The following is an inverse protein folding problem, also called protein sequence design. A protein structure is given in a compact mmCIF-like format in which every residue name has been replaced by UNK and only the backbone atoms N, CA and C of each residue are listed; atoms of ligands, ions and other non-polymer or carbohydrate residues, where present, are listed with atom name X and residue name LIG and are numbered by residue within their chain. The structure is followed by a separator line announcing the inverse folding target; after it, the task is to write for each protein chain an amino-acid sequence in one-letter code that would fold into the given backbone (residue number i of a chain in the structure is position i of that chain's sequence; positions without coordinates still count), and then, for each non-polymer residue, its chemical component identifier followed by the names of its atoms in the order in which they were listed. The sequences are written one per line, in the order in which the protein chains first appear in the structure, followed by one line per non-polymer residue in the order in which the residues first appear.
data_IF_052648678227
#
_entry.id   IF_052648678227
#
_cell.length_a   1.000
_cell.length_b   1.000
_cell.length_c   1.000
_cell.angle_alpha   90.00
_cell.angle_beta   90.00
_cell.angle_gamma   90.00
#
_symmetry.space_group_name_H-M   'P 1'
#
loop_
_entity.id
_entity.type
_entity.pdbx_description
1 polymer ?
#
# COMPACT_ATOMS: atom_id res chain seq x y z
N UNK A 1 2.51 -14.36 -0.72
CA UNK A 1 2.60 -14.71 1.03
C UNK A 1 3.93 -13.73 1.51
N UNK A 2 4.89 -13.15 0.99
CA UNK A 2 6.07 -12.88 0.80
C UNK A 2 5.87 -11.79 2.38
N UNK A 3 5.20 -10.61 2.43
CA UNK A 3 4.90 -9.78 3.11
C UNK A 3 4.37 -10.55 4.68
N UNK A 4 3.50 -11.74 4.23
CA UNK A 4 2.84 -12.00 5.86
C UNK A 4 3.95 -12.95 6.15
N UNK A 5 4.45 -13.12 5.78
CA UNK A 5 5.91 -13.65 6.33
C UNK A 5 6.81 -13.03 7.33
N UNK A 6 7.01 -11.91 6.52
CA UNK A 6 8.03 -10.36 6.69
C UNK A 6 7.20 -10.13 8.56
N UNK A 7 5.83 -9.80 8.25
CA UNK A 7 5.17 -9.55 9.14
C UNK A 7 5.39 -10.94 10.86
N UNK A 8 4.90 -12.01 10.25
CA UNK A 8 5.42 -12.99 11.34
C UNK A 8 6.78 -12.93 12.26
N UNK A 9 7.83 -13.10 10.93
CA UNK A 9 8.95 -13.05 11.11
C UNK A 9 9.48 -12.13 12.29
N UNK A 10 8.81 -10.89 12.18
CA UNK A 10 9.02 -9.77 13.18
C UNK A 10 7.99 -10.12 14.59
N UNK A 11 7.37 -11.28 14.46
CA UNK A 11 6.91 -11.19 15.76
C UNK A 11 5.69 -10.33 15.73
N UNK A 12 5.11 -9.96 14.70
CA UNK A 12 3.44 -9.16 14.80
C UNK A 12 2.41 -10.40 14.32
N UNK A 13 1.39 -9.87 14.95
CA UNK A 13 0.32 -10.27 14.57
C UNK A 13 0.09 -10.06 13.34
N UNK A 14 -0.90 -11.14 12.35
CA UNK A 14 -1.47 -10.41 10.95
C UNK A 14 -2.97 -10.05 11.30
N UNK A 15 -3.13 -9.03 10.78
CA UNK A 15 -5.00 -8.37 11.30
C UNK A 15 -5.55 -8.66 10.09
N UNK A 16 -5.28 -8.73 9.02
CA UNK A 16 -5.86 -8.60 7.70
C UNK A 16 -5.08 -9.78 6.91
N UNK A 17 -5.50 -10.55 6.06
CA UNK A 17 -4.67 -11.13 4.70
C UNK A 17 -6.04 -11.52 3.50
N UNK A 18 -5.36 -11.57 2.58
CA UNK A 18 -5.93 -11.38 1.22
C UNK A 18 -6.76 -10.58 0.79
N UNK A 19 -6.69 -8.92 1.23
CA UNK A 19 -8.07 -8.13 0.92
C UNK A 19 -7.61 -8.00 -0.39
N UNK A 20 -6.15 -7.26 -1.30
CA UNK A 20 -6.05 -7.14 -2.30
C UNK A 20 -5.74 -8.18 -3.28
N UNK A 21 -5.02 -9.33 -2.73
CA UNK A 21 -4.21 -10.29 -2.99
C UNK A 21 -4.85 -11.64 -2.56
N UNK A 22 -5.33 -12.29 -3.41
CA UNK A 22 -6.16 -13.39 -2.47
C UNK A 22 -4.59 -14.47 -2.39
N UNK A 23 -4.89 -15.24 -1.00
CA UNK A 23 -4.02 -16.17 -0.82
C UNK A 23 -3.95 -17.50 -1.91
N UNK A 24 -2.65 -17.69 -2.53
CA UNK A 24 -2.62 -18.65 -3.40
C UNK A 24 -2.78 -20.49 -2.87
N UNK A 25 -3.54 -21.01 -3.74
CA UNK A 25 -4.12 -22.34 -3.08
C UNK A 25 -3.10 -22.88 -2.46
N UNK A 26 -2.13 -23.26 -2.82
CA UNK A 26 -0.64 -23.98 -2.47
C UNK A 26 -0.20 -23.20 -1.14
N UNK A 27 -0.60 -22.14 -0.65
CA UNK A 27 -0.07 -21.40 0.37
C UNK A 27 -1.18 -21.20 1.99
N UNK A 28 -2.24 -21.78 1.33
CA UNK A 28 -3.33 -21.68 2.11
C UNK A 28 -2.92 -22.48 3.58
N UNK A 29 -2.64 -22.97 3.70
CA UNK A 29 -2.27 -23.66 4.88
C UNK A 29 -1.48 -23.22 6.20
N UNK A 30 0.07 -22.59 5.54
CA UNK A 30 0.60 -22.04 5.82
C UNK A 30 0.00 -20.38 6.14
N UNK A 31 -1.18 -19.89 5.34
CA UNK A 31 -1.57 -18.57 5.46
C UNK A 31 -2.25 -19.23 7.01
N UNK A 32 -3.09 -20.19 6.90
CA UNK A 32 -3.66 -20.52 8.49
C UNK A 32 -3.40 -20.34 9.48
N UNK A 33 -1.87 -21.19 9.27
CA UNK A 33 -1.05 -21.43 10.56
C UNK A 33 -0.63 -20.00 10.97
N UNK A 34 -0.15 -18.95 10.47
CA UNK A 34 0.16 -17.77 10.87
C UNK A 34 -1.08 -16.82 11.71
N UNK A 35 -2.60 -17.61 11.66
CA UNK A 35 -3.40 -17.20 12.52
C UNK A 35 -3.77 -15.97 11.73
N UNK A 36 -4.07 -15.28 10.73
CA UNK A 36 -4.73 -14.20 10.90
C UNK A 36 -6.35 -13.53 11.05
N UNK A 37 -6.43 -12.56 11.76
CA UNK A 37 -7.54 -12.20 12.50
C UNK A 37 -8.65 -12.13 11.58
N UNK A 38 -8.53 -11.51 10.53
CA UNK A 38 -9.61 -11.63 9.33
C UNK A 38 -8.67 -12.28 8.06
N UNK A 39 -9.28 -12.92 7.11
CA UNK A 39 -8.94 -13.04 5.73
C UNK A 39 -10.35 -12.74 5.10
N UNK A 40 -9.94 -11.80 3.94
CA UNK A 40 -10.86 -11.80 3.11
C UNK A 40 -10.86 -12.65 1.77
N UNK A 41 -12.48 -12.94 1.20
CA UNK A 41 -12.54 -14.18 -0.12
C UNK A 41 -13.35 -13.06 -0.88
N UNK A 42 -13.57 -13.29 -1.89
CA UNK A 42 -13.39 -13.09 -3.47
C UNK A 42 -14.40 -14.25 -4.12
N UNK A 43 -14.58 -15.14 -3.42
CA UNK A 43 -15.67 -16.15 -4.28
C UNK A 43 -15.73 -17.19 -3.22
N UNK A 44 -16.69 -18.36 -3.23
CA UNK A 44 -17.34 -19.60 -2.43
C UNK A 44 -16.12 -20.45 -2.41
N UNK A 45 -15.14 -20.51 -3.53
CA UNK A 45 -14.46 -21.75 -3.79
C UNK A 45 -13.07 -20.77 -2.86
N UNK A 46 -12.49 -19.41 -2.96
CA UNK A 46 -11.63 -18.85 -1.99
C UNK A 46 -12.14 -19.27 -0.35
N UNK A 47 -13.38 -18.88 -0.26
CA UNK A 47 -14.15 -19.46 1.24
C UNK A 47 -13.91 -20.96 1.21
N UNK A 48 -14.21 -21.77 0.79
CA UNK A 48 -14.28 -23.03 0.97
C UNK A 48 -12.33 -23.63 1.31
N UNK A 49 -12.09 -22.81 0.12
CA UNK A 49 -10.17 -22.75 0.50
C UNK A 49 -9.50 -22.59 1.94
N UNK A 50 -10.34 -21.24 2.36
CA UNK A 50 -9.93 -20.56 3.45
C UNK A 50 -10.40 -21.61 4.35
N UNK A 51 -11.20 -22.07 4.56
CA UNK A 51 -11.86 -22.84 5.49
C UNK A 51 -11.44 -24.13 6.00
N UNK A 52 -11.31 -24.95 4.95
CA UNK A 52 -10.73 -26.36 4.94
C UNK A 52 -8.95 -26.02 5.61
N UNK A 53 -8.36 -24.84 4.99
CA UNK A 53 -6.93 -24.74 5.70
C UNK A 53 -7.00 -24.53 7.60
N UNK A 54 -8.10 -23.50 7.35
CA UNK A 54 -8.38 -23.17 9.10
C UNK A 54 -9.13 -24.44 10.00
N UNK A 55 -9.82 -25.31 9.37
CA UNK A 55 -10.34 -26.47 10.07
C UNK A 55 -9.12 -27.40 10.25
N UNK A 56 -7.92 -27.61 9.25
CA UNK A 56 -6.97 -28.28 9.22
C UNK A 56 -5.78 -27.96 10.11
N UNK A 57 -5.90 -26.71 10.60
CA UNK A 57 -5.63 -26.04 12.00
C UNK A 57 -5.85 -25.71 13.10
N UNK A 58 -6.99 -26.72 12.96
CA UNK A 58 -7.65 -26.90 14.19
C UNK A 58 -8.48 -25.19 14.71
N UNK A 59 -9.20 -24.51 13.98
CA UNK A 59 -9.13 -23.53 14.13
C UNK A 59 -10.54 -22.65 13.30
N UNK A 60 -11.62 -22.29 13.90
CA UNK A 60 -11.91 -20.93 12.47
C UNK A 60 -11.81 -20.01 12.55
N UNK A 61 -11.65 -19.56 10.94
CA UNK A 61 -10.98 -18.17 10.35
C UNK A 61 -12.66 -17.59 10.35
N UNK A 62 -12.12 -16.37 10.53
CA UNK A 62 -13.24 -15.24 10.35
C UNK A 62 -12.88 -14.79 8.78
N UNK A 63 -13.74 -14.83 8.22
CA UNK A 63 -13.39 -14.50 6.89
C UNK A 63 -14.62 -12.81 6.49
N UNK A 64 -13.94 -12.26 5.71
CA UNK A 64 -14.79 -10.67 5.17
C UNK A 64 -15.16 -11.36 3.87
N UNK A 65 -16.29 -11.44 3.52
CA UNK A 65 -16.81 -11.14 2.03
C UNK A 65 -16.21 -9.68 1.12
N UNK A 66 -15.48 -10.09 -0.08
CA UNK A 66 -15.47 -9.06 -1.00
C UNK A 66 -16.87 -8.71 -1.05
N UNK A 67 -17.51 -7.50 -1.18
CA UNK A 67 -18.78 -7.03 -2.28
C UNK A 67 -18.49 -5.93 -3.03
N UNK A 68 -19.48 -6.31 -4.23
CA UNK A 68 -19.46 -5.28 -5.04
C UNK A 68 -21.18 -5.13 -5.64
N UNK A 69 -21.09 -4.21 -6.28
CA UNK A 69 -22.96 -4.26 -7.51
C UNK A 69 -22.49 -3.22 -8.36
N UNK A 70 -23.24 -3.08 -9.51
CA UNK A 70 -23.39 -2.24 -10.72
C UNK A 70 -22.90 -0.79 -9.94
N UNK A 71 -22.72 -0.21 -10.70
CA UNK A 71 -22.03 1.18 -10.30
C UNK A 71 -20.59 1.62 -9.39
N UNK A 72 -20.17 0.32 -9.33
CA UNK A 72 -18.85 0.36 -8.62
C UNK A 72 -17.89 0.58 -9.48
N UNK A 73 -16.42 1.37 -8.86
CA UNK A 73 -15.76 1.30 -9.64
C UNK A 73 -14.60 0.48 -9.21
N UNK A 74 -13.27 0.47 -9.98
CA UNK A 74 -12.48 -0.93 -9.74
C UNK A 74 -11.15 -0.30 -10.32
N UNK A 75 -10.20 -0.15 -10.23
CA UNK A 75 -9.04 -0.46 -10.83
C UNK A 75 -9.03 -1.37 -11.48
N UNK A 76 -7.92 -1.43 -12.51
CA UNK A 76 -8.37 -2.66 -13.71
C UNK A 76 -7.78 -3.83 -13.33
N UNK A 77 -8.14 -5.18 -13.20
CA UNK A 77 -7.58 -6.16 -12.65
C UNK A 77 -7.74 -6.06 -11.33
N UNK A 78 -8.85 -5.39 -10.44
CA UNK A 78 -8.69 -5.62 -9.20
C UNK A 78 -10.59 -5.79 -8.80
N UNK A 79 -10.63 -6.47 -10.22
CA UNK A 79 -12.55 -6.56 -10.16
C UNK A 79 -12.67 -7.99 -9.32
N UNK A 80 -14.02 -7.97 -9.27
CA UNK A 80 -14.49 -9.63 -8.39
C UNK A 80 -15.26 -9.09 -7.39
N UNK A 81 -15.51 -10.42 -6.24
CA UNK A 81 -15.95 -10.33 -5.23
C UNK A 81 -17.83 -11.52 -5.62
N UNK A 82 -18.68 -10.80 -4.11
CA UNK A 82 -19.89 -11.59 -4.54
C UNK A 82 -20.50 -10.24 -4.83
N UNK A 83 -21.88 -10.42 -5.07
CA UNK A 83 -22.80 -9.19 -5.84
C UNK A 83 -23.71 -9.14 -4.13
N UNK A 84 -23.53 -7.83 -3.83
CA UNK A 84 -23.96 -7.07 -2.53
C UNK A 84 -25.44 -7.77 -2.55
N UNK A 85 -26.25 -7.85 -3.60
CA UNK A 85 -28.00 -8.22 -3.37
C UNK A 85 -27.88 -9.95 -2.54
N UNK A 86 -26.78 -10.65 -3.13
CA UNK A 86 -26.87 -11.83 -2.34
C UNK A 86 -26.07 -12.21 -1.31
N UNK A 87 -26.12 -11.28 -0.64
CA UNK A 87 -24.47 -11.60 0.37
C UNK A 87 -25.19 -12.13 1.68
N UNK A 88 -26.60 -12.24 2.14
CA UNK A 88 -26.41 -13.17 2.87
C UNK A 88 -26.70 -14.32 2.41
N UNK A 89 -26.98 -15.02 1.36
CA UNK A 89 -26.84 -16.41 0.91
C UNK A 89 -25.08 -16.77 0.60
N UNK A 90 -24.14 -15.90 0.09
CA UNK A 90 -23.09 -15.76 0.68
C UNK A 90 -22.97 -15.99 2.14
N UNK A 91 -23.02 -15.64 3.22
CA UNK A 91 -22.44 -15.23 4.28
C UNK A 91 -23.01 -16.11 4.89
N UNK A 92 -24.68 -17.53 4.75
CA UNK A 92 -24.78 -18.42 5.07
C UNK A 92 -23.82 -19.60 4.42
N UNK A 93 -23.54 -19.79 3.13
CA UNK A 93 -23.05 -20.48 2.53
C UNK A 93 -21.02 -20.74 3.01
N UNK A 94 -20.89 -19.62 3.56
CA UNK A 94 -19.62 -19.83 4.28
C UNK A 94 -19.97 -20.26 5.55
N UNK A 95 -20.95 -19.78 6.63
CA UNK A 95 -21.30 -20.46 7.95
C UNK A 95 -21.43 -21.77 7.67
N UNK A 96 -21.56 -22.37 6.93
CA UNK A 96 -21.96 -23.50 6.46
C UNK A 96 -20.65 -24.52 6.38
N UNK A 97 -19.57 -23.89 6.07
CA UNK A 97 -18.28 -24.37 5.81
C UNK A 97 -17.90 -25.03 6.88
N UNK A 98 -17.13 -25.87 7.54
CA UNK A 98 -16.10 -26.45 8.78
C UNK A 98 -14.77 -25.40 8.95
N UNK A 99 -15.03 -24.92 9.72
CA UNK A 99 -13.88 -24.03 9.77
C UNK A 99 -13.53 -22.38 9.41
N UNK A 100 -14.49 -21.85 8.83
CA UNK A 100 -15.14 -20.71 8.54
C UNK A 100 -16.21 -20.02 9.48
N UNK A 101 -16.40 -18.62 9.13
CA UNK A 101 -17.42 -18.05 9.86
C UNK A 101 -17.61 -16.77 9.07
N UNK A 102 -18.38 -16.37 8.75
CA UNK A 102 -18.40 -14.85 8.28
C UNK A 102 -18.80 -13.90 9.29
N UNK A 103 -17.77 -13.06 8.98
CA UNK A 103 -17.35 -12.04 9.94
C UNK A 103 -17.79 -10.92 9.77
N UNK A 104 -17.85 -10.26 8.33
CA UNK A 104 -18.38 -9.07 8.02
C UNK A 104 -17.92 -9.12 6.22
N UNK A 105 -17.80 -7.90 5.66
CA UNK A 105 -17.41 -7.25 4.43
C UNK A 105 -16.89 -6.18 3.78
N UNK A 106 -16.00 -6.49 2.61
CA UNK A 106 -14.96 -5.68 2.26
C UNK A 106 -15.23 -4.95 1.06
N UNK A 107 -15.03 -4.07 0.56
CA UNK A 107 -14.42 -3.42 -1.03
C UNK A 107 -13.39 -2.88 -1.26
N UNK A 108 -13.06 -2.56 -2.25
CA UNK A 108 -11.86 -1.36 -2.88
C UNK A 108 -12.07 -1.48 -3.79
N UNK A 109 -12.09 0.20 -4.30
CA UNK A 109 -12.01 1.30 -3.19
C UNK A 109 -13.08 1.94 -2.94
N UNK A 110 -12.83 2.10 -1.24
CA UNK A 110 -13.83 2.63 -0.64
C UNK A 110 -14.27 4.46 -0.90
N UNK A 111 -12.55 4.58 -0.77
CA UNK A 111 -12.60 6.62 -1.30
C UNK A 111 -11.59 6.49 -2.07
N UNK A 112 -11.52 7.20 -2.82
CA UNK A 112 -10.73 7.80 -4.17
C UNK A 112 -10.10 9.35 -3.87
N UNK A 113 -8.87 9.26 -4.27
CA UNK A 113 -8.60 10.75 -4.34
C UNK A 113 -9.18 11.54 -5.72
N UNK A 114 -9.47 12.50 -5.65
CA UNK A 114 -9.91 13.31 -6.81
C UNK A 114 -8.90 14.53 -6.57
N UNK A 115 -8.22 14.43 -8.05
CA UNK A 115 -7.34 15.62 -8.37
C UNK A 115 -7.84 17.30 -8.08
N UNK A 116 -9.47 17.03 -8.98
CA UNK A 116 -10.38 18.22 -9.41
C UNK A 116 -10.51 19.06 -7.55
N UNK A 117 -10.43 18.33 -6.76
CA UNK A 117 -11.03 18.89 -5.21
C UNK A 117 -10.00 18.90 -4.35
N UNK A 118 -8.43 17.87 -4.22
CA UNK A 118 -7.76 17.88 -3.90
C UNK A 118 -8.27 17.16 -2.56
N UNK A 119 -9.39 15.88 -2.68
CA UNK A 119 -9.49 15.73 -1.29
C UNK A 119 -9.85 13.82 -1.59
N UNK A 120 -9.90 13.13 -0.65
CA UNK A 120 -10.48 11.84 -0.54
C UNK A 120 -11.83 11.35 -0.78
N UNK A 121 -13.03 11.32 -1.59
CA UNK A 121 -13.78 11.10 -2.01
C UNK A 121 -14.82 9.80 -1.87
N UNK A 122 -15.87 9.51 -0.83
CA UNK A 122 -16.29 8.03 -1.18
C UNK A 122 -17.01 7.87 -2.54
N UNK A 123 -16.37 6.89 -2.67
CA UNK A 123 -16.74 5.95 -3.97
C UNK A 123 -17.90 5.68 -3.91
N UNK A 124 -18.95 4.87 -4.93
CA UNK A 124 -19.72 4.46 -4.99
C UNK A 124 -20.12 2.60 -3.87
N UNK A 125 -19.23 2.04 -3.95
CA UNK A 125 -18.30 0.85 -3.28
C UNK A 125 -19.04 1.28 -1.46
N UNK A 126 -18.54 2.44 -1.17
CA UNK A 126 -18.80 2.52 -0.10
C UNK A 126 -20.13 2.62 0.05
N UNK A 127 -21.36 2.99 -0.83
CA UNK A 127 -22.82 2.51 -0.25
C UNK A 127 -23.43 1.30 -0.58
N UNK A 128 -22.46 0.67 -1.48
CA UNK A 128 -22.74 -1.01 -1.42
C UNK A 128 -21.93 -1.65 -0.45
N UNK A 129 -20.99 -1.32 0.06
CA UNK A 129 -19.99 -1.81 1.20
C UNK A 129 -21.56 -1.73 2.83
N UNK A 130 -21.93 -0.68 2.50
CA UNK A 130 -22.87 -0.19 3.73
C UNK A 130 -24.64 -0.55 3.67
N UNK A 131 -24.99 -1.17 2.68
CA UNK A 131 -25.95 -1.73 2.34
C UNK A 131 -25.90 -3.09 2.56
N UNK A 132 -24.59 -3.76 2.31
CA UNK A 132 -24.70 -5.34 2.43
C UNK A 132 -24.22 -5.57 4.17
N UNK A 133 -22.82 -4.76 4.50
CA UNK A 133 -23.26 -4.96 6.38
C UNK A 133 -24.31 -4.89 6.90
N UNK A 134 -25.59 -3.57 6.22
CA UNK A 134 -26.61 -3.39 7.25
C UNK A 134 -27.44 -4.68 6.73
N UNK A 135 -27.70 -5.53 5.98
CA UNK A 135 -28.69 -6.82 5.35
C UNK A 135 -28.05 -7.21 6.10
N UNK A 136 -26.40 -8.07 6.89
CA UNK A 136 -26.16 -9.26 7.67
C UNK A 136 -26.40 -8.70 8.47
N UNK A 137 -26.56 -7.35 9.17
CA UNK A 137 -26.82 -6.74 10.76
C UNK A 137 -28.21 -7.41 11.06
N UNK A 138 -29.26 -7.04 9.75
CA UNK A 138 -30.22 -6.49 10.31
C UNK A 138 -30.97 -8.59 10.23
N UNK A 139 -29.99 -9.64 9.89
CA UNK A 139 -29.96 -10.87 9.98
C UNK A 139 -29.62 -11.50 11.35
N UNK A 140 -29.13 -10.33 12.05
CA UNK A 140 -28.75 -10.56 13.51
C UNK A 140 -27.16 -10.86 13.72
N UNK A 141 -26.53 -11.04 12.60
CA UNK A 141 -24.86 -10.83 12.76
C UNK A 141 -24.15 -9.93 13.44
N UNK A 142 -23.00 -9.89 13.63
CA UNK A 142 -22.00 -9.20 14.09
C UNK A 142 -21.27 -8.80 13.26
N UNK A 143 -21.24 -7.86 12.51
CA UNK A 143 -20.32 -7.38 10.85
C UNK A 143 -19.55 -6.08 11.15
N UNK A 144 -18.13 -6.94 10.81
CA UNK A 144 -16.95 -6.06 10.16
C UNK A 144 -17.39 -5.15 9.09
N UNK A 145 -17.21 -4.61 9.41
CA UNK A 145 -16.72 -3.30 8.05
C UNK A 145 -15.42 -2.89 7.82
N UNK A 146 -14.56 -3.10 6.69
CA UNK A 146 -13.26 -2.77 6.02
C UNK A 146 -13.89 -2.20 4.74
N UNK A 147 -13.33 -0.95 4.96
CA UNK A 147 -13.42 0.02 4.43
C UNK A 147 -11.97 0.49 3.89
N UNK A 148 -11.09 0.03 2.93
CA UNK A 148 -9.72 0.74 2.23
C UNK A 148 -9.96 1.42 0.95
N UNK A 149 -8.51 2.25 1.30
CA UNK A 149 -9.01 3.27 -0.07
C UNK A 149 -8.48 4.47 -0.18
N UNK A 150 -7.15 5.09 -0.09
CA UNK A 150 -6.76 7.05 -0.25
C UNK A 150 -6.74 7.21 1.19
N UNK A 151 -6.60 6.10 1.86
CA UNK A 151 -6.75 6.39 3.69
C UNK A 151 -5.47 6.90 4.38
N UNK A 152 -6.03 8.25 4.30
CA UNK A 152 -4.50 8.72 5.88
C UNK A 152 -5.55 8.80 7.18
N UNK A 153 -5.61 9.40 8.05
CA UNK A 153 -6.17 9.58 9.69
C UNK A 153 -7.20 10.89 9.47
N UNK A 154 -7.05 11.68 8.45
CA UNK A 154 -7.43 12.81 7.93
C UNK A 154 -9.09 12.33 7.56
N UNK A 155 -9.51 11.04 6.68
CA UNK A 155 -10.14 10.39 6.07
C UNK A 155 -10.93 9.06 7.33
N UNK A 156 -10.35 9.24 8.53
CA UNK A 156 -10.97 8.65 9.53
C UNK A 156 -12.38 8.74 10.10
N UNK A 157 -12.53 9.74 10.57
CA UNK A 157 -13.52 10.25 10.93
C UNK A 157 -14.92 10.14 9.72
N UNK A 158 -14.71 10.29 8.31
CA UNK A 158 -15.76 9.62 7.48
C UNK A 158 -15.74 8.89 7.26
N UNK A 159 -15.16 7.65 7.22
CA UNK A 159 -14.88 6.17 7.11
C UNK A 159 -15.97 5.80 8.71
N UNK A 160 -15.23 6.52 9.78
CA UNK A 160 -16.21 6.16 10.91
C UNK A 160 -17.44 6.53 10.93
N UNK A 161 -17.89 7.75 10.48
CA UNK A 161 -19.14 7.59 10.22
C UNK A 161 -20.26 7.22 9.18
N UNK A 162 -18.96 6.72 8.80
CA UNK A 162 -19.96 5.60 7.33
C UNK A 162 -19.89 4.04 7.71
N UNK A 163 -19.88 3.77 9.30
CA UNK A 163 -19.50 2.54 9.70
C UNK A 163 -18.96 1.46 10.17
N UNK A 164 -17.71 1.95 9.39
CA UNK A 164 -16.81 1.36 8.78
C UNK A 164 -15.49 0.90 10.15
N UNK A 165 -15.52 -0.04 10.61
CA UNK A 165 -14.52 -0.98 11.86
C UNK A 165 -13.18 -1.04 11.39
N UNK A 166 -12.87 -1.24 10.01
CA UNK A 166 -11.68 -1.60 10.07
C UNK A 166 -10.95 -0.33 8.55
N UNK A 167 -9.84 -0.14 8.39
CA UNK A 167 -9.25 0.79 7.40
C UNK A 167 -7.92 0.44 7.21
N UNK A 168 -7.22 0.40 6.25
CA UNK A 168 -5.90 -0.15 6.14
C UNK A 168 -4.94 0.56 4.99
N UNK A 169 -4.52 2.14 6.11
CA UNK A 169 -3.69 2.91 5.35
C UNK A 169 -2.39 2.89 5.04
N UNK A 170 -2.50 2.04 4.11
CA UNK A 170 -0.97 1.75 3.75
C UNK A 170 -0.33 3.14 3.71
N UNK A 171 0.05 3.74 3.02
CA UNK A 171 0.49 4.90 2.52
C UNK A 171 0.43 6.02 3.42
N UNK A 172 -0.57 5.87 4.46
CA UNK A 172 -1.24 6.50 5.62
C UNK A 172 0.02 6.39 6.57
N UNK A 173 0.12 4.90 6.50
CA UNK A 173 1.55 4.74 7.96
C UNK A 173 3.17 5.75 7.43
N UNK A 174 2.99 6.05 6.25
CA UNK A 174 4.24 6.56 5.52
C UNK A 174 4.25 8.13 5.27
N UNK A 175 3.08 8.80 5.45
CA UNK A 175 2.49 10.15 5.21
C UNK A 175 2.71 10.17 3.65
N UNK A 176 2.42 9.28 2.67
CA UNK A 176 2.86 9.28 1.23
C UNK A 176 1.63 9.01 0.39
N UNK A 177 0.18 9.59 0.94
CA UNK A 177 -1.28 9.57 0.35
C UNK A 177 -0.89 10.25 -0.64
N UNK A 178 -1.90 10.17 -1.80
CA UNK A 178 -2.11 11.92 -3.06
C UNK A 178 -2.29 12.52 -2.16
N UNK A 179 -3.02 12.69 -0.78
CA UNK A 179 -3.07 14.23 -0.12
C UNK A 179 -1.63 14.54 0.10
N UNK A 180 -0.99 14.13 0.63
CA UNK A 180 0.18 14.59 1.11
C UNK A 180 1.21 15.44 -0.04
N UNK A 181 1.02 15.23 -1.29
CA UNK A 181 0.97 15.98 -2.40
C UNK A 181 1.09 17.09 -2.61
N UNK A 182 -0.26 17.53 -1.99
CA UNK A 182 -0.80 18.61 -2.88
C UNK A 182 -1.51 19.72 -1.18
N UNK A 183 -1.01 18.79 -0.15
CA UNK A 183 -1.49 19.14 1.41
C UNK A 183 -0.28 18.99 2.01
N UNK A 184 0.00 20.18 2.83
CA UNK A 184 1.18 19.99 3.80
C UNK A 184 0.69 20.21 5.51
N UNK A 185 -1.16 20.61 5.49
CA UNK A 185 -1.33 20.22 6.46
C UNK A 185 -2.62 18.90 7.00
N UNK A 186 -1.64 17.81 6.84
CA UNK A 186 -1.54 16.48 7.80
C UNK A 186 -1.09 15.82 8.58
N UNK A 187 -2.29 15.45 9.64
CA UNK A 187 -1.80 15.09 10.80
C UNK A 187 -0.20 13.91 10.73
N UNK A 188 -0.73 12.72 9.42
CA UNK A 188 0.77 11.95 9.25
C UNK A 188 2.38 13.01 8.29
N UNK A 189 3.14 12.79 9.59
CA UNK A 189 4.31 13.85 8.77
C UNK A 189 5.00 12.32 7.67
N UNK A 190 5.36 12.93 6.71
CA UNK A 190 5.93 11.97 5.35
C UNK A 190 7.46 11.14 6.12
N UNK A 191 7.41 9.72 6.02
CA UNK A 191 8.23 8.99 6.80
C UNK A 191 9.08 8.03 6.04
N UNK A 192 8.82 8.34 4.43
CA UNK A 192 9.31 7.39 3.50
C UNK A 192 10.41 8.21 2.79
N UNK A 193 11.20 7.72 2.30
CA UNK A 193 11.94 8.34 1.05
C UNK A 193 12.54 7.02 -0.05
N UNK A 194 12.62 7.23 -1.36
CA UNK A 194 13.10 6.54 -2.05
C UNK A 194 14.46 7.90 -2.86
N UNK A 195 16.10 7.07 -2.67
CA UNK A 195 17.21 7.41 -2.55
C UNK A 195 17.35 6.89 -3.68
N UNK A 196 18.78 7.65 -4.63
CA UNK A 196 18.98 6.94 -5.63
C UNK A 196 20.00 8.33 -6.13
N UNK A 197 20.70 7.49 -7.28
CA UNK A 197 21.52 8.35 -7.90
C UNK A 197 21.85 8.82 -9.29
N UNK A 198 22.28 9.47 -9.53
CA UNK A 198 22.50 9.95 -11.49
C UNK A 198 23.32 9.22 -12.10
N UNK A 199 22.84 8.56 -12.49
CA UNK A 199 23.34 7.02 -13.72
C UNK A 199 24.55 7.96 -14.92
N UNK A 200 23.54 9.03 -15.48
CA UNK A 200 23.66 9.57 -16.86
C UNK A 200 23.22 10.81 -17.38
N UNK A 201 23.74 11.52 -18.32
CA UNK A 201 22.64 12.21 -19.00
C UNK A 201 22.46 12.03 -20.42
N UNK A 202 21.36 12.55 -20.99
CA UNK A 202 21.30 12.75 -22.55
C UNK A 202 20.47 13.64 -22.93
N UNK A 203 20.34 14.17 -24.28
CA UNK A 203 19.65 15.01 -24.72
C UNK A 203 18.78 16.39 -23.54
N UNK A 204 19.85 17.09 -22.63
CA UNK A 204 19.10 17.98 -21.85
C UNK A 204 18.53 17.45 -20.17
N UNK A 205 18.46 16.38 -20.60
CA UNK A 205 17.50 15.43 -19.27
C UNK A 205 19.12 14.58 -18.77
N UNK A 206 18.62 14.41 -17.05
CA UNK A 206 19.25 13.61 -16.34
C UNK A 206 18.85 12.30 -15.91
N UNK A 207 19.26 10.93 -15.93
CA UNK A 207 19.02 10.13 -15.88
C UNK A 207 18.98 9.71 -14.22
N UNK A 208 18.40 9.31 -13.39
CA UNK A 208 18.40 8.54 -12.06
C UNK A 208 18.12 7.10 -12.04
N UNK A 209 18.90 6.25 -11.52
CA UNK A 209 17.84 4.75 -11.32
C UNK A 209 16.66 4.48 -10.56
N UNK A 210 15.92 3.74 -11.35
CA UNK A 210 14.60 4.03 -11.06
C UNK A 210 14.38 2.26 -10.46
N UNK A 211 13.02 1.86 -10.76
CA UNK A 211 12.65 0.30 -9.67
C UNK A 211 12.26 0.39 -8.26
N UNK A 212 11.32 1.59 -8.42
CA UNK A 212 10.76 2.15 -6.59
C UNK A 212 9.96 3.00 -7.16
N UNK A 213 9.59 3.43 -7.84
CA UNK A 213 8.88 5.10 -7.84
C UNK A 213 7.39 5.11 -8.80
N UNK A 214 6.45 5.06 -8.50
CA UNK A 214 5.25 4.85 -8.46
C UNK A 214 4.55 6.21 -8.48
N UNK A 215 4.19 6.72 -9.19
CA UNK A 215 2.90 7.36 -9.34
C UNK A 215 1.17 7.08 -9.85
N UNK A 216 0.83 7.41 -9.20
CA UNK A 216 -0.77 7.58 -9.28
C UNK A 216 -1.60 7.37 -10.54
N UNK A 217 -2.19 6.58 -11.15
CA UNK A 217 -2.72 7.17 -12.36
C UNK A 217 -3.85 8.15 -12.31
N UNK A 218 -4.29 8.21 -10.92
CA UNK A 218 -5.33 9.42 -10.26
C UNK A 218 -5.10 11.00 -10.68
N UNK A 219 -3.22 11.15 -10.76
CA UNK A 219 -3.04 12.50 -10.91
C UNK A 219 -2.42 12.49 -12.31
N UNK A 220 -3.46 12.43 -13.27
CA UNK A 220 -2.25 12.70 -14.62
C UNK A 220 -0.95 14.03 -14.94
N UNK A 221 -2.08 14.46 -14.47
CA UNK A 221 -1.51 16.90 -14.57
C UNK A 221 -0.72 16.88 -13.14
N UNK A 222 -0.53 15.55 -12.55
CA UNK A 222 0.68 16.12 -11.61
C UNK A 222 2.15 15.75 -11.77
N UNK A 223 2.66 17.29 -11.77
CA UNK A 223 4.34 17.33 -11.69
C UNK A 223 5.15 16.59 -10.86
N UNK A 224 5.84 15.32 -10.78
CA UNK A 224 6.10 15.20 -9.85
C UNK A 224 7.74 15.65 -10.35
N UNK A 225 8.15 15.67 -8.44
CA UNK A 225 9.91 16.26 -8.12
C UNK A 225 10.52 15.66 -7.60
N UNK A 226 12.01 15.49 -7.99
CA UNK A 226 12.89 15.14 -6.85
C UNK A 226 13.60 16.07 -6.43
N UNK A 227 14.59 16.12 -5.32
CA UNK A 227 15.47 16.60 -4.53
C UNK A 227 16.85 16.22 -5.23
N UNK A 228 17.60 16.97 -5.85
CA UNK A 228 18.84 16.51 -6.28
C UNK A 228 19.84 17.43 -5.28
N UNK A 229 20.92 16.47 -4.59
CA UNK A 229 21.66 16.75 -4.11
C UNK A 229 23.01 16.59 -4.72
N UNK A 230 23.80 17.95 -5.18
CA UNK A 230 25.12 17.62 -5.70
C UNK A 230 26.41 17.19 -5.37
N UNK A 231 27.12 15.90 -6.05
CA UNK A 231 27.72 15.05 -5.27
C UNK A 231 27.37 15.04 -3.41
N UNK A 232 26.30 14.67 -3.41
CA UNK A 232 25.40 14.29 -1.90
C UNK A 232 25.38 15.76 -0.99
N UNK A 233 25.99 17.10 -1.47
CA UNK A 233 25.73 18.14 -0.48
C UNK A 233 24.27 18.38 -0.61
N UNK A 234 23.65 18.74 1.02
CA UNK A 234 22.12 18.66 0.69
C UNK A 234 22.05 20.31 0.96
N UNK A 235 23.09 20.89 1.52
CA UNK A 235 22.73 22.54 1.92
C UNK A 235 22.55 23.06 0.13
N UNK A 236 23.36 22.48 -0.65
CA UNK A 236 23.30 23.02 -1.96
C UNK A 236 21.98 22.16 -2.83
N UNK A 237 21.15 21.49 -2.44
CA UNK A 237 20.55 20.62 -2.70
C UNK A 237 19.27 21.77 -3.71
N UNK A 238 18.63 21.03 -4.78
CA UNK A 238 17.44 22.06 -5.29
C UNK A 238 16.39 20.78 -5.82
N UNK A 239 15.06 21.52 -5.87
CA UNK A 239 14.24 20.73 -6.64
C UNK A 239 14.07 20.90 -8.61
N UNK A 240 14.15 19.82 -9.20
CA UNK A 240 14.20 18.83 -10.05
C UNK A 240 12.73 18.72 -10.89
N UNK A 241 12.33 18.82 -11.73
CA UNK A 241 11.44 17.88 -12.70
C UNK A 241 11.26 16.51 -12.61
N UNK A 242 10.75 15.98 -12.74
CA UNK A 242 10.43 14.33 -12.91
C UNK A 242 9.54 13.72 -13.81
N UNK A 243 9.99 12.69 -14.87
CA UNK A 243 9.79 12.01 -15.31
C UNK A 243 9.53 10.33 -14.96
N UNK A 244 8.72 9.78 -14.96
CA UNK A 244 8.98 8.66 -14.24
C UNK A 244 8.40 7.56 -15.73
N UNK A 245 9.21 6.79 -16.28
CA UNK A 245 8.37 6.25 -17.31
C UNK A 245 6.90 5.09 -17.26
N UNK A 246 5.89 5.01 -17.94
CA UNK A 246 5.23 3.63 -17.64
C UNK A 246 5.40 2.74 -17.29
N UNK A 247 4.90 1.83 -16.88
CA UNK A 247 5.53 0.56 -16.97
C UNK A 247 5.46 -0.52 -18.23
N UNK A 248 4.98 0.08 -18.74
CA UNK A 248 5.23 -0.50 -20.44
C UNK A 248 6.81 -0.10 -21.12
N UNK A 249 7.68 1.11 -20.86
CA UNK A 249 8.34 1.23 -20.76
C UNK A 249 9.60 0.70 -20.28
N UNK A 250 9.29 -0.04 -19.04
CA UNK A 250 10.14 -0.45 -18.02
C UNK A 250 10.99 0.56 -17.07
N UNK A 251 10.77 0.43 -15.74
CA UNK A 251 11.12 1.76 -15.29
C UNK A 251 12.71 1.53 -14.40
N UNK A 252 13.51 1.47 -15.68
CA UNK A 252 15.18 1.57 -14.90
C UNK A 252 15.35 2.58 -15.21
N UNK A 253 15.25 3.68 -15.19
CA UNK A 253 15.48 4.93 -15.04
C UNK A 253 14.30 6.17 -15.13
N UNK A 254 14.15 7.08 -13.68
CA UNK A 254 13.65 8.41 -13.68
C UNK A 254 14.52 9.15 -14.49
N UNK A 255 13.97 10.05 -15.53
CA UNK A 255 14.21 11.12 -15.85
C UNK A 255 14.22 12.35 -14.98
N UNK A 256 15.21 13.57 -15.28
CA UNK A 256 15.10 14.16 -14.41
C UNK A 256 15.44 15.80 -15.56
N UNK A 257 14.83 17.31 -15.56
CA UNK A 257 14.92 18.13 -15.95
C UNK A 257 15.58 19.50 -15.20
N UNK A 258 16.82 19.83 -15.17
CA UNK A 258 17.16 20.12 -14.54
C UNK A 258 16.20 21.78 -14.72
N UNK A 259 16.51 22.72 -13.17
CA UNK A 259 15.75 24.02 -13.31
C UNK A 259 16.58 25.18 -14.46
N UNK A 260 16.71 26.37 -14.61
CA UNK A 260 17.03 27.07 -15.41
C UNK A 260 18.62 27.67 -14.27
N UNK A 261 19.98 27.29 -15.19
CA UNK A 261 20.86 27.72 -14.74
C UNK A 261 21.63 26.25 -13.58
N UNK A 262 20.84 25.38 -13.40
CA UNK A 262 21.40 24.09 -12.86
C UNK A 262 22.08 22.93 -13.57
N UNK A 263 22.79 22.25 -13.07
CA UNK A 263 23.33 21.56 -14.02
C UNK A 263 23.25 20.14 -13.04
N UNK A 264 22.84 19.00 -13.59
CA UNK A 264 22.56 17.28 -12.68
C UNK A 264 23.65 16.57 -13.28
N UNK A 265 24.65 15.93 -12.37
CA UNK A 265 26.03 15.31 -12.72
C UNK A 265 25.65 14.02 -12.41
N UNK A 266 26.35 13.17 -13.18
CA UNK A 266 26.26 11.71 -12.72
C UNK A 266 27.28 11.61 -11.42
N UNK A 267 26.22 10.46 -10.58
CA UNK A 267 26.86 10.73 -9.08
C UNK A 267 26.19 11.78 -8.21
N UNK A 268 25.73 12.61 -8.59
CA UNK A 268 24.44 13.48 -7.83
C UNK A 268 23.27 12.28 -7.06
N UNK A 269 22.68 12.45 -5.81
CA UNK A 269 21.92 12.21 -5.15
C UNK A 269 20.80 12.39 -5.36
N UNK A 270 19.92 11.97 -5.42
CA UNK A 270 18.52 12.17 -5.82
C UNK A 270 17.61 11.60 -5.09
N UNK A 271 16.40 12.54 -4.35
CA UNK A 271 15.20 11.60 -3.51
C UNK A 271 14.05 12.02 -4.00
N UNK A 272 13.30 11.06 -3.53
CA UNK A 272 11.66 11.28 -4.27
C UNK A 272 11.32 11.12 -2.99
N UNK A 273 10.49 11.57 -2.62
CA UNK A 273 9.19 11.39 -1.50
C UNK A 273 7.89 11.04 -1.75
N UNK A 274 7.51 11.36 -2.90
CA UNK A 274 5.80 11.11 -3.10
C UNK A 274 5.52 9.51 -3.66
N UNK A 275 4.68 9.12 -3.03
CA UNK A 275 4.02 7.71 -3.51
C UNK A 275 5.31 6.77 -3.58
N UNK A 276 6.21 6.30 -2.72
CA UNK A 276 7.10 5.59 -2.57
C UNK A 276 6.35 4.44 -1.67
N UNK A 277 6.50 3.19 -2.84
CA UNK A 277 5.61 2.14 -2.64
C UNK A 277 6.94 0.92 -2.34
N UNK A 278 7.77 0.58 -0.66
CA UNK A 278 9.37 -0.25 -0.50
C UNK A 278 8.71 -1.44 -0.64
N UNK A 279 7.33 -1.90 -1.01
CA UNK A 279 7.00 -3.40 -1.61
C UNK A 279 7.21 -4.12 -2.68
N UNK A 280 7.34 -2.30 -3.72
CA UNK A 280 7.12 -2.71 -5.21
C UNK A 280 8.42 -2.23 -5.93
N UNK A 281 9.86 -1.89 -4.42
CA UNK A 281 10.79 -1.45 -5.41
C UNK A 281 11.93 -2.83 -5.53
N UNK A 282 13.07 -2.37 -6.24
CA UNK A 282 14.28 -3.27 -6.31
C UNK A 282 15.30 -2.46 -5.59
N UNK A 283 14.97 -1.69 -4.71
CA UNK A 283 16.24 -1.47 -3.67
C UNK A 283 16.06 -2.26 -2.30
N UNK A 284 16.40 -1.72 -1.23
CA UNK A 284 16.74 -1.98 -0.25
C UNK A 284 15.92 -1.16 0.34
N UNK A 285 15.37 -1.35 1.60
CA UNK A 285 14.66 -0.23 2.81
C UNK A 285 15.85 -0.72 3.86
N UNK A 286 16.12 0.90 4.06
CA UNK A 286 16.58 0.93 5.17
C UNK A 286 15.94 2.02 6.50
N UNK A 287 15.36 1.24 7.55
CA UNK A 287 14.30 2.04 8.37
C UNK A 287 15.86 3.15 9.13
N UNK A 288 15.36 4.29 9.61
CA UNK A 288 16.16 5.19 10.61
C UNK A 288 15.73 5.77 11.24
N UNK A 289 15.56 5.60 12.60
CA UNK A 289 15.60 6.29 13.98
C UNK A 289 15.85 7.57 14.17
N UNK A 290 15.58 8.39 15.11
CA UNK A 290 16.00 9.37 15.91
C UNK A 290 16.27 10.93 14.99
N UNK A 291 15.56 10.61 13.79
CA UNK A 291 14.65 11.69 12.98
C UNK A 291 14.97 12.94 13.75
N UNK A 292 13.33 12.87 13.90
CA UNK A 292 13.36 14.41 14.85
C UNK A 292 14.16 14.43 16.26
N UNK A 293 14.51 13.93 16.74
CA UNK A 293 15.69 14.50 17.97
C UNK A 293 17.50 14.93 17.36
N UNK A 294 17.26 15.09 15.61
CA UNK A 294 18.79 14.97 15.20
C UNK A 294 19.89 13.74 15.70
N UNK A 295 19.40 13.12 15.54
CA UNK A 295 20.27 11.54 15.91
C UNK A 295 20.28 10.85 14.82
N UNK A 296 19.76 10.87 13.46
CA UNK A 296 19.24 9.75 12.99
C UNK A 296 20.28 8.41 13.03
N UNK A 297 19.76 7.47 13.46
CA UNK A 297 20.44 6.10 13.42
C UNK A 297 19.40 4.96 12.09
N UNK A 298 20.67 4.49 11.04
CA UNK A 298 19.91 3.12 10.52
C UNK A 298 20.00 1.97 11.95
N UNK A 299 18.97 1.21 11.33
CA UNK A 299 18.67 -0.09 11.85
C UNK A 299 19.16 -1.29 11.40
N UNK A 300 19.59 -0.88 10.52
CA UNK A 300 19.33 -2.34 9.34
C UNK A 300 19.24 -1.91 8.19
N UNK A 301 19.65 -3.34 6.88
CA UNK A 301 18.82 -3.05 5.92
C UNK A 301 18.16 -4.46 5.70
N UNK A 302 17.39 -3.92 4.69
CA UNK A 302 16.10 -5.30 4.20
C UNK A 302 15.96 -5.50 2.60
N UNK A 303 15.44 -6.30 2.69
CA UNK A 303 15.05 -6.54 1.13
C UNK A 303 13.59 -6.04 0.83
N UNK A 304 13.16 -5.39 -0.10
CA UNK A 304 11.91 -4.89 -0.57
C UNK A 304 10.43 -6.12 0.24
N UNK A 305 10.90 -7.54 0.23
CA UNK A 305 10.06 -8.33 0.85
C UNK A 305 10.15 -8.31 2.54
N UNK A 306 10.48 -7.95 3.06
CA UNK A 306 11.35 -7.63 4.45
C UNK A 306 12.34 -8.83 4.87
N UNK A 307 13.15 -9.43 4.11
CA UNK A 307 14.14 -10.47 4.41
C UNK A 307 15.23 -9.16 4.44
N UNK A 308 16.30 -10.04 5.59
CA UNK A 308 17.58 -9.59 6.23
C UNK A 308 18.48 -9.01 5.25
N UNK A 309 19.06 -7.83 4.91
CA UNK A 309 20.09 -8.23 3.72
C UNK A 309 21.29 -7.06 4.14
N UNK A 310 22.57 -7.46 3.41
CA UNK A 310 23.93 -7.11 4.31
C UNK A 310 23.98 -5.48 3.63
N UNK A 311 24.52 -4.69 4.38
CA UNK A 311 25.10 -3.48 4.06
C UNK A 311 26.09 -4.13 2.35
N UNK A 312 26.18 -3.42 1.56
CA UNK A 312 27.19 -3.26 0.63
C UNK A 312 28.88 -3.14 1.65
N UNK A 313 29.69 -3.56 1.08
CA UNK A 313 31.06 -3.71 1.87
C UNK A 313 31.52 -2.61 1.97
N UNK A 314 31.81 -1.96 1.04
CA UNK A 314 31.85 -0.21 0.60
C UNK A 314 31.48 0.84 1.32
N UNK A 315 30.05 0.91 2.31
CA UNK A 315 29.45 1.51 2.96
C UNK A 315 29.64 1.79 4.65
N UNK A 316 30.80 0.96 4.74
CA UNK A 316 31.31 1.01 6.31
C UNK A 316 32.49 2.04 6.23
N UNK A 317 33.32 1.99 4.94
CA UNK A 317 34.54 2.99 4.67
C UNK A 317 34.07 3.86 4.51
N UNK A 318 32.63 4.29 4.24
CA UNK A 318 32.47 6.13 3.81
C UNK A 318 31.74 6.93 5.18
N UNK A 319 31.14 6.15 6.22
CA UNK A 319 30.48 6.56 7.13
C UNK A 319 31.42 7.13 8.41
N UNK A 320 32.65 6.43 8.83
CA UNK A 320 33.74 6.93 9.42
C UNK A 320 34.84 8.31 8.54
N UNK A 321 34.18 8.55 7.58
CA UNK A 321 34.76 9.96 7.26
C UNK A 321 34.13 11.31 7.38
#
# INVERSE_FOLDING_TARGET
MPCARAVRSAGLRLGHLGHLVQVPTREADEAASMQPDFWTVFSQDKAAQAAAAAARAGRVQDLLLRVHAPGDTFYLGHEGGFDAADVLAAADDVDSLPGARCAGVTTFPALLFSASDGTAQATHNLGTLHTAADALRASGRQVQVNAPGTTSSAAFATLAAAGATQVEPGHGLTGTTPLHAITDDLPELPAAAYVTEVSHSYGGRAYCFGGGLYIDPVFPDYQVQALVAPGGDFDAAFLADAEIPPPSMIDYYGMLTPPDGRQIRTGDTVVFGFRIQAFGTRGNVVPITGVQGGRPQALGVWASDGRPANWPEHAESQARR
#
